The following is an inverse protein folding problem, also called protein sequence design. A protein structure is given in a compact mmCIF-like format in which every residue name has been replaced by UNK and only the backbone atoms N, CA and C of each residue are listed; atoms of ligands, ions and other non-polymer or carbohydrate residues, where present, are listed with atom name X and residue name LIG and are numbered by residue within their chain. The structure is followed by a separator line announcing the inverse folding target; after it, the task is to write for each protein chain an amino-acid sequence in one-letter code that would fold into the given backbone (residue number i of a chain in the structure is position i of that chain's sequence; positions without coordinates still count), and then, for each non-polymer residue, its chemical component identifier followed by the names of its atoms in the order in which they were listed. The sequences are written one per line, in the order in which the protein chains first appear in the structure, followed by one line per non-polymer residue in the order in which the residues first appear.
data_IF_118286512047
#
_entry.id   IF_118286512047
#
_cell.length_a   1.000
_cell.length_b   1.000
_cell.length_c   1.000
_cell.angle_alpha   90.00
_cell.angle_beta   90.00
_cell.angle_gamma   90.00
#
_symmetry.space_group_name_H-M   'P 1'
#
loop_
_entity.id
_entity.type
_entity.pdbx_description
1 polymer ?
#
# COMPACT_ATOMS: atom_id res chain seq x y z
N UNK A 1 -14.09 35.66 -36.18
CA UNK A 1 -14.26 35.41 -34.58
C UNK A 1 -15.22 34.18 -34.22
N UNK A 2 -15.32 33.48 -35.17
CA UNK A 2 -16.32 32.38 -34.78
C UNK A 2 -15.20 31.42 -34.21
N UNK A 3 -13.88 30.94 -34.94
CA UNK A 3 -13.27 29.65 -34.76
C UNK A 3 -12.69 29.39 -33.50
N UNK A 4 -12.12 30.84 -32.79
CA UNK A 4 -11.43 30.74 -31.12
C UNK A 4 -12.75 30.37 -29.90
N UNK A 5 -13.86 30.53 -30.27
CA UNK A 5 -14.93 29.41 -29.07
C UNK A 5 -15.01 28.06 -29.55
N UNK A 6 -14.97 27.77 -30.58
CA UNK A 6 -14.74 26.17 -30.75
C UNK A 6 -13.95 25.53 -30.49
N UNK A 7 -12.58 26.24 -30.26
CA UNK A 7 -11.46 25.47 -29.87
C UNK A 7 -11.18 25.06 -28.05
N UNK A 8 -11.72 26.51 -27.71
CA UNK A 8 -11.96 26.26 -26.69
C UNK A 8 -12.50 25.16 -25.35
N UNK A 9 -13.50 24.86 -26.41
CA UNK A 9 -14.51 24.29 -25.91
C UNK A 9 -14.48 22.90 -25.95
N UNK A 10 -13.89 22.16 -27.64
CA UNK A 10 -13.02 21.14 -27.65
C UNK A 10 -11.90 20.76 -26.45
N UNK A 11 -10.94 21.53 -26.27
CA UNK A 11 -9.84 21.30 -25.52
C UNK A 11 -10.33 21.39 -24.01
N UNK A 12 -11.46 22.01 -23.56
CA UNK A 12 -11.96 21.72 -22.23
C UNK A 12 -12.68 20.30 -22.48
N UNK A 13 -13.32 19.95 -23.17
CA UNK A 13 -13.81 18.63 -22.85
C UNK A 13 -12.56 17.45 -23.03
N UNK A 14 -12.10 17.89 -24.19
CA UNK A 14 -11.08 16.87 -23.97
C UNK A 14 -9.74 16.35 -23.05
N UNK A 15 -9.82 17.88 -21.93
CA UNK A 15 -9.29 17.85 -21.05
C UNK A 15 -9.92 17.47 -19.40
N UNK A 16 -11.69 17.30 -19.45
CA UNK A 16 -12.32 16.31 -19.10
C UNK A 16 -12.69 15.31 -18.76
N UNK A 17 -12.36 14.61 -20.22
CA UNK A 17 -12.56 13.12 -20.55
C UNK A 17 -11.35 12.86 -19.92
N UNK A 18 -9.93 13.37 -20.03
CA UNK A 18 -9.02 12.92 -19.61
C UNK A 18 -8.78 12.78 -17.92
N UNK A 19 -9.12 13.60 -17.60
CA UNK A 19 -9.60 14.00 -16.13
C UNK A 19 -10.38 12.33 -15.64
N UNK A 20 -11.59 12.21 -16.25
CA UNK A 20 -12.28 11.39 -15.69
C UNK A 20 -11.96 9.33 -15.97
N UNK A 21 -10.74 9.85 -17.41
CA UNK A 21 -10.43 8.24 -17.84
C UNK A 21 -9.62 7.66 -16.78
N UNK A 22 -8.71 7.99 -15.84
CA UNK A 22 -7.67 7.68 -14.89
C UNK A 22 -8.30 7.04 -13.92
N UNK A 23 -9.49 7.68 -13.45
CA UNK A 23 -9.81 7.04 -12.42
C UNK A 23 -11.03 5.55 -12.27
N UNK A 24 -11.35 5.44 -13.84
CA UNK A 24 -12.18 4.72 -14.08
C UNK A 24 -12.72 2.95 -13.84
N UNK A 25 -11.36 2.33 -13.07
CA UNK A 25 -10.92 1.06 -13.06
C UNK A 25 -10.28 0.58 -12.41
N UNK A 26 -10.33 1.34 -10.61
CA UNK A 26 -9.99 1.22 -9.50
C UNK A 26 -11.48 1.64 -8.22
N UNK A 27 -11.54 0.21 -8.53
CA UNK A 27 -12.79 0.13 -7.39
C UNK A 27 -12.09 1.17 -5.91
N UNK A 28 -12.95 2.18 -4.95
CA UNK A 28 -12.57 2.59 -4.07
C UNK A 28 -11.71 1.43 -2.89
N UNK A 29 -10.05 2.17 -2.58
CA UNK A 29 -9.87 1.20 -1.78
C UNK A 29 -10.41 1.05 -0.90
N UNK A 30 -10.67 -0.15 0.21
CA UNK A 30 -10.63 -0.65 1.25
C UNK A 30 -10.80 0.79 2.57
N UNK A 31 -11.49 0.51 3.29
CA UNK A 31 -11.45 1.28 4.79
C UNK A 31 -10.25 0.62 5.42
N UNK A 32 -9.67 1.39 5.70
CA UNK A 32 -8.71 0.63 7.11
C UNK A 32 -8.50 1.10 8.37
N UNK A 33 -9.66 2.42 8.18
CA UNK A 33 -10.88 2.89 9.59
C UNK A 33 -11.10 1.90 10.31
N UNK A 34 -11.77 1.81 11.69
CA UNK A 34 -12.17 1.54 12.04
C UNK A 34 -12.16 0.33 13.29
N UNK A 35 -12.70 0.07 14.60
CA UNK A 35 -11.92 -1.31 15.18
C UNK A 35 -11.70 -2.74 14.32
N UNK A 36 -11.38 -3.16 14.85
CA UNK A 36 -10.81 -4.62 14.19
C UNK A 36 -10.77 -5.47 15.13
N UNK A 37 -11.81 -6.44 14.48
CA UNK A 37 -12.47 -7.85 15.09
C UNK A 37 -10.98 -8.53 15.49
N UNK A 38 -10.69 -9.46 16.49
CA UNK A 38 -9.76 -11.18 16.23
C UNK A 38 -9.64 -11.81 14.98
N UNK A 39 -8.55 -11.97 14.51
CA UNK A 39 -8.13 -12.19 12.92
C UNK A 39 -8.85 -11.63 11.85
N UNK A 40 -9.23 -10.42 11.89
CA UNK A 40 -10.25 -10.02 11.17
C UNK A 40 -8.71 -9.18 9.79
N UNK A 41 -9.29 -9.74 8.56
CA UNK A 41 -8.41 -9.73 7.42
C UNK A 41 -9.04 -8.07 6.66
N UNK A 42 -8.38 -7.50 5.72
CA UNK A 42 -8.65 -6.35 4.87
C UNK A 42 -7.76 -6.55 3.86
N UNK A 43 -8.31 -6.85 2.70
CA UNK A 43 -7.21 -7.22 0.94
C UNK A 43 -7.88 -5.89 -0.05
N UNK A 44 -6.67 -5.47 -0.47
CA UNK A 44 -6.78 -4.72 -1.37
C UNK A 44 -5.61 -4.64 -2.90
N UNK A 45 -6.15 -3.77 -4.14
CA UNK A 45 -4.96 -3.90 -4.55
C UNK A 45 -4.38 -2.22 -5.14
N UNK A 46 -3.28 -1.82 -5.17
CA UNK A 46 -3.23 -0.96 -5.28
C UNK A 46 -1.94 -0.55 -6.45
N UNK A 47 -2.44 0.49 -7.51
CA UNK A 47 -1.98 1.15 -8.69
C UNK A 47 -0.13 1.46 -8.30
N UNK A 48 0.44 0.99 -8.70
CA UNK A 48 1.77 2.09 -8.64
C UNK A 48 2.10 2.22 -10.61
N UNK A 49 2.58 3.92 -10.31
CA UNK A 49 2.79 4.17 -11.66
C UNK A 49 4.00 4.89 -12.56
N UNK A 50 4.63 4.88 -13.69
CA UNK A 50 5.90 4.92 -13.46
C UNK A 50 5.64 6.52 -14.28
N UNK A 51 6.23 7.68 -13.83
CA UNK A 51 5.98 8.76 -13.40
C UNK A 51 6.65 9.83 -15.21
N UNK A 52 7.04 9.43 -15.62
CA UNK A 52 7.25 9.33 -17.72
C UNK A 52 6.17 8.82 -18.23
N UNK A 53 5.44 8.26 -17.97
CA UNK A 53 4.43 7.24 -18.61
C UNK A 53 3.02 6.45 -17.59
N UNK A 54 2.63 7.14 -17.33
CA UNK A 54 1.28 7.16 -16.60
C UNK A 54 0.61 5.32 -16.77
N UNK A 55 1.06 5.32 -18.14
CA UNK A 55 0.10 4.09 -18.61
C UNK A 55 1.30 2.58 -18.40
N UNK A 56 2.59 3.04 -18.14
CA UNK A 56 3.34 2.20 -17.31
C UNK A 56 3.07 2.14 -16.03
N UNK A 57 3.20 0.33 -15.59
CA UNK A 57 2.10 0.11 -13.86
C UNK A 57 2.20 -1.05 -13.73
N UNK A 58 3.03 -1.45 -12.29
CA UNK A 58 2.53 -2.46 -11.98
C UNK A 58 1.28 -2.59 -10.74
N UNK A 59 1.38 -3.51 -10.33
CA UNK A 59 0.10 -3.58 -9.29
C UNK A 59 0.32 -4.18 -7.65
N UNK A 60 -0.09 -3.72 -7.16
CA UNK A 60 0.52 -4.33 -5.44
C UNK A 60 -0.94 -4.99 -4.56
N UNK A 61 -0.46 -6.02 -4.21
CA UNK A 61 -1.84 -6.87 -4.27
C UNK A 61 -1.36 -6.67 -2.53
N UNK A 62 -2.04 -6.12 -1.76
CA UNK A 62 -2.29 -6.55 0.01
C UNK A 62 -3.18 -7.11 1.13
N UNK A 63 -2.74 -7.55 2.20
CA UNK A 63 -3.57 -8.42 2.91
C UNK A 63 -3.12 -7.69 4.43
N UNK A 64 -3.99 -6.95 5.19
CA UNK A 64 -3.60 -6.38 6.46
C UNK A 64 -4.29 -7.34 7.66
N UNK A 65 -3.83 -7.91 8.46
CA UNK A 65 -4.31 -9.37 8.94
C UNK A 65 -4.15 -8.03 10.74
N UNK A 66 -4.90 -8.39 11.69
CA UNK A 66 -4.82 -8.36 12.98
C UNK A 66 -4.53 -9.83 13.72
N UNK A 67 -3.60 -9.62 13.99
CA UNK A 67 -2.59 -11.53 14.31
C UNK A 67 -3.46 -10.99 16.17
N UNK A 68 -4.57 -11.14 16.49
CA UNK A 68 -4.95 -11.20 17.84
C UNK A 68 -4.31 -12.42 18.43
N UNK A 69 -4.34 -13.41 17.98
CA UNK A 69 -4.01 -14.67 18.71
C UNK A 69 -2.80 -15.31 19.20
N UNK A 70 -1.65 -14.90 17.68
CA UNK A 70 0.09 -15.03 17.76
C UNK A 70 -0.62 -16.13 16.74
N UNK A 71 -0.98 -16.16 15.86
CA UNK A 71 -0.57 -17.25 14.73
C UNK A 71 0.81 -16.94 13.93
N UNK A 72 0.94 -15.31 14.10
CA UNK A 72 2.19 -14.72 13.59
C UNK A 72 3.32 -14.77 14.23
N UNK A 73 3.33 -15.26 15.73
CA UNK A 73 4.32 -14.97 16.85
C UNK A 73 4.08 -13.86 17.41
N UNK A 74 3.58 -12.48 17.19
CA UNK A 74 3.08 -11.66 17.62
C UNK A 74 1.67 -11.56 17.89
N UNK A 75 1.01 -11.46 18.97
CA UNK A 75 -0.58 -11.13 19.50
C UNK A 75 -0.80 -9.87 19.38
N UNK A 76 -1.31 -9.12 19.17
CA UNK A 76 -1.90 -7.44 18.86
C UNK A 76 -1.54 -6.84 18.10
N UNK A 77 -0.19 -7.43 17.65
CA UNK A 77 0.03 -7.03 15.89
C UNK A 77 -0.80 -6.96 14.95
N UNK A 78 -0.24 -6.11 13.98
CA UNK A 78 -1.00 -6.44 12.64
C UNK A 78 0.36 -6.53 11.99
N UNK A 79 -0.46 -7.19 10.39
CA UNK A 79 0.44 -8.12 9.84
C UNK A 79 0.37 -7.29 8.23
N UNK A 80 1.41 -6.94 7.62
CA UNK A 80 0.68 -6.23 6.45
C UNK A 80 1.72 -6.66 5.38
N UNK A 81 1.30 -7.64 4.50
CA UNK A 81 1.55 -8.21 3.29
C UNK A 81 1.75 -7.43 2.49
N UNK A 82 2.46 -7.96 1.40
CA UNK A 82 2.29 -7.15 -0.01
C UNK A 82 2.57 -8.32 -0.73
N UNK A 83 2.53 -8.46 -2.47
CA UNK A 83 2.68 -9.09 -3.16
C UNK A 83 2.92 -7.92 -4.78
N UNK A 84 4.05 -8.02 -4.97
CA UNK A 84 4.56 -7.05 -6.20
C UNK A 84 3.99 -7.78 -7.69
N UNK A 85 3.14 -7.13 -8.35
CA UNK A 85 3.09 -8.01 -9.82
C UNK A 85 3.67 -6.81 -11.10
N UNK A 86 4.28 -7.40 -11.88
CA UNK A 86 4.47 -6.56 -13.03
C UNK A 86 3.42 -6.51 -14.03
N UNK A 87 2.54 -5.83 -14.03
CA UNK A 87 1.39 -6.53 -14.84
C UNK A 87 1.34 -5.71 -16.31
N UNK A 88 1.59 -4.77 -16.36
CA UNK A 88 2.20 -3.72 -17.40
C UNK A 88 3.36 -2.77 -17.74
N UNK A 89 4.42 -3.14 -16.46
CA UNK A 89 5.68 -2.49 -16.20
C UNK A 89 6.41 -2.84 -17.24
N UNK A 90 7.24 -1.50 -18.10
CA UNK A 90 7.94 -1.71 -18.91
C UNK A 90 9.15 -2.27 -19.02
N UNK A 91 9.42 -2.35 -17.23
CA UNK A 91 10.96 -3.26 -16.88
C UNK A 91 10.79 -4.39 -15.81
N UNK A 92 11.73 -4.82 -15.46
CA UNK A 92 11.76 -5.75 -14.09
C UNK A 92 11.61 -5.12 -13.27
N UNK A 93 11.17 -5.65 -12.11
CA UNK A 93 11.32 -5.06 -10.59
C UNK A 93 12.20 -5.58 -10.18
N UNK A 94 13.05 -4.71 -9.54
CA UNK A 94 14.32 -4.79 -8.64
C UNK A 94 14.16 -4.54 -6.88
N UNK A 95 13.42 -3.51 -6.42
CA UNK A 95 13.58 -3.01 -4.89
C UNK A 95 12.01 -2.93 -5.10
N UNK A 96 12.06 -2.63 -3.58
CA UNK A 96 10.30 -2.02 -3.40
C UNK A 96 10.63 -1.65 -1.73
N UNK A 97 10.20 0.20 -1.68
CA UNK A 97 10.37 0.80 -0.94
C UNK A 97 8.59 1.05 -0.06
N UNK A 98 8.56 0.48 0.93
CA UNK A 98 6.78 1.23 1.78
C UNK A 98 7.49 2.24 2.67
N UNK A 99 7.19 3.31 2.77
CA UNK A 99 7.23 4.59 3.52
C UNK A 99 6.20 4.75 4.72
N UNK A 100 5.85 4.51 5.64
CA UNK A 100 5.40 4.92 6.61
C UNK A 100 6.06 5.98 7.56
N UNK A 101 5.50 7.49 7.70
CA UNK A 101 5.87 8.35 8.94
C UNK A 101 5.91 8.15 10.15
N UNK A 102 6.54 8.44 10.81
CA UNK A 102 6.44 8.56 12.57
C UNK A 102 8.01 8.39 12.96
N UNK A 103 7.90 8.40 14.24
CA UNK A 103 9.22 8.84 14.98
C UNK A 103 9.48 6.93 15.33
N UNK A 104 10.75 6.46 15.30
CA UNK A 104 11.15 5.47 15.22
C UNK A 104 10.43 4.50 16.38
N UNK A 105 9.49 3.72 16.49
CA UNK A 105 8.74 2.46 17.38
C UNK A 105 8.05 1.38 16.96
N UNK A 106 8.77 0.48 17.05
CA UNK A 106 8.40 -0.56 17.51
C UNK A 106 7.87 -1.41 15.52
N UNK A 107 8.33 -1.51 14.70
CA UNK A 107 8.10 -3.01 13.75
C UNK A 107 8.58 -3.97 15.01
N UNK A 108 7.77 -5.23 14.72
CA UNK A 108 7.79 -6.45 15.43
C UNK A 108 8.91 -6.88 14.24
N UNK A 109 8.78 -7.26 13.22
CA UNK A 109 9.38 -8.00 11.84
C UNK A 109 9.31 -7.38 10.78
N UNK A 110 9.91 -7.48 9.93
CA UNK A 110 9.77 -7.67 8.55
C UNK A 110 10.75 -8.71 7.88
N UNK A 111 9.92 -9.24 6.75
CA UNK A 111 10.96 -10.10 6.10
C UNK A 111 9.71 -10.45 4.89
N UNK A 112 10.24 -12.05 4.26
CA UNK A 112 9.52 -12.47 3.01
C UNK A 112 9.03 -13.90 3.37
N UNK A 113 8.29 -14.18 2.88
CA UNK A 113 7.65 -15.72 3.01
C UNK A 113 7.34 -15.68 1.90
N UNK A 114 7.75 -17.85 1.76
CA UNK A 114 7.58 -18.35 0.19
C UNK A 114 6.06 -18.59 0.01
N UNK A 115 5.56 -18.42 -1.21
CA UNK A 115 4.25 -18.72 -1.70
C UNK A 115 3.72 -17.26 -2.51
N UNK A 116 2.42 -17.31 -2.51
CA UNK A 116 0.99 -16.79 -3.23
C UNK A 116 0.24 -16.50 -2.41
N UNK A 117 0.18 -14.69 -2.47
CA UNK A 117 -0.63 -14.21 -1.71
C UNK A 117 -2.60 -14.59 -2.16
N UNK A 118 -2.62 -14.48 -3.15
CA UNK A 118 -3.81 -15.32 -3.95
C UNK A 118 -3.96 -17.02 -3.41
N UNK A 119 -2.95 -17.77 -2.90
CA UNK A 119 -3.44 -18.91 -2.31
C UNK A 119 -3.66 -19.19 -1.07
N UNK A 120 -4.55 -19.81 -0.73
CA UNK A 120 -5.29 -19.70 0.93
C UNK A 120 -4.03 -20.85 1.64
N UNK A 121 -3.36 -19.94 2.58
CA UNK A 121 -2.19 -20.30 3.24
C UNK A 121 -3.11 -20.23 4.49
N UNK A 122 -3.85 -21.57 5.38
CA UNK A 122 -4.09 -20.95 6.82
C UNK A 122 -3.50 -21.67 7.84
N UNK A 123 -3.01 -21.25 9.34
CA UNK A 123 -4.21 -19.87 9.29
C UNK A 123 -3.22 -18.60 9.12
N UNK A 124 -2.32 -18.66 8.39
CA UNK A 124 -1.53 -17.45 8.40
C UNK A 124 -2.22 -16.50 7.35
N UNK A 125 -3.07 -16.72 6.29
CA UNK A 125 -3.85 -15.70 5.30
C UNK A 125 -4.89 -16.74 4.48
N UNK A 126 -5.82 -16.07 4.15
CA UNK A 126 -6.67 -15.99 3.73
C UNK A 126 -6.58 -15.66 2.24
N UNK A 127 -6.39 -16.73 1.00
CA UNK A 127 -6.06 -16.19 -0.34
C UNK A 127 -6.75 -14.72 -0.59
N UNK A 128 -5.76 -13.52 -1.29
CA UNK A 128 -6.40 -12.58 -2.14
C UNK A 128 -7.01 -13.04 -3.13
N UNK A 129 -7.53 -13.12 -3.33
CA UNK A 129 -9.16 -13.31 -4.40
C UNK A 129 -10.88 -12.69 -4.52
N UNK A 130 -11.28 -12.60 -5.34
CA UNK A 130 -12.79 -12.74 -4.80
C UNK A 130 -13.52 -13.37 -4.37
N UNK A 131 -13.28 -14.65 -3.81
CA UNK A 131 -13.75 -15.35 -3.17
C UNK A 131 -13.97 -15.39 -1.70
N UNK A 132 -12.48 -14.72 -1.14
CA UNK A 132 -12.17 -14.40 0.40
C UNK A 132 -13.00 -13.18 0.64
N UNK A 133 -12.37 -11.79 -0.57
CA UNK A 133 -12.45 -10.37 -0.10
C UNK A 133 -13.22 -10.14 -1.49
N UNK A 134 -14.90 -10.11 -1.75
CA UNK A 134 -15.69 -9.46 -2.61
C UNK A 134 -15.42 -8.36 -3.11
N UNK A 135 -14.40 -7.28 -2.42
CA UNK A 135 -13.98 -6.05 -3.24
C UNK A 135 -12.87 -6.29 -4.35
N UNK A 136 -12.29 -7.93 -4.74
CA UNK A 136 -11.59 -8.07 -5.40
C UNK A 136 -12.31 -8.75 -6.72
N UNK A 137 -13.35 -8.47 -7.03
CA UNK A 137 -14.28 -9.32 -8.17
C UNK A 137 -13.56 -8.88 -9.80
N UNK A 138 -12.72 -7.71 -9.90
CA UNK A 138 -12.40 -6.97 -11.48
C UNK A 138 -10.39 -6.88 -11.07
N UNK A 139 -10.36 -7.73 -10.10
CA UNK A 139 -8.67 -7.73 -10.02
C UNK A 139 -8.64 -8.64 -11.31
N UNK A 140 -6.94 -8.78 -12.36
CA UNK A 140 -6.64 -9.19 -12.59
C UNK A 140 -5.60 -10.09 -12.70
N UNK A 141 -5.09 -11.44 -12.00
CA UNK A 141 -3.84 -11.88 -11.69
C UNK A 141 -2.64 -11.73 -12.53
N UNK A 142 -1.67 -11.73 -12.62
CA UNK A 142 -0.29 -12.34 -13.45
C UNK A 142 -0.35 -13.73 -13.09
N UNK A 143 -1.05 -14.68 -13.87
CA UNK A 143 -1.05 -15.98 -13.63
C UNK A 143 0.41 -16.51 -13.58
N UNK A 144 0.78 -17.18 -13.09
CA UNK A 144 2.18 -18.20 -12.59
C UNK A 144 2.03 -18.79 -11.54
N UNK A 145 3.32 -18.41 -11.16
CA UNK A 145 4.22 -18.71 -9.96
C UNK A 145 5.36 -17.53 -9.64
N UNK A 146 5.33 -17.40 -7.88
CA UNK A 146 6.31 -16.15 -7.60
C UNK A 146 7.37 -16.17 -8.07
N UNK A 147 8.10 -15.29 -8.39
CA UNK A 147 9.80 -15.10 -9.24
C UNK A 147 10.52 -15.25 -8.15
N UNK A 148 11.15 -16.22 -8.16
CA UNK A 148 12.38 -16.52 -6.92
C UNK A 148 12.46 -17.51 -6.27
N UNK A 149 13.21 -17.04 -5.17
CA UNK A 149 13.19 -18.26 -4.25
C UNK A 149 13.39 -17.35 -2.55
N UNK A 150 13.45 -17.58 -1.39
CA UNK A 150 13.87 -16.95 0.20
C UNK A 150 15.01 -16.11 -0.40
N UNK A 151 16.60 -17.08 -0.69
CA UNK A 151 17.34 -16.40 -1.05
C UNK A 151 17.93 -15.38 -2.11
N UNK A 152 17.07 -15.03 -2.97
CA UNK A 152 16.56 -13.59 -3.97
C UNK A 152 16.53 -12.92 -3.30
N UNK A 153 15.58 -12.93 -2.22
CA UNK A 153 14.71 -11.41 -1.75
C UNK A 153 15.91 -11.20 -0.17
N UNK A 154 16.19 -9.65 0.22
CA UNK A 154 16.35 -9.82 1.32
C UNK A 154 15.78 -7.79 1.63
N UNK A 155 14.93 -8.12 3.27
CA UNK A 155 14.21 -6.69 3.72
C UNK A 155 15.20 -6.76 5.06
N UNK A 156 14.95 -5.12 4.75
CA UNK A 156 16.04 -4.17 5.40
C UNK A 156 15.18 -3.06 5.85
N UNK A 157 15.77 -2.36 6.86
CA UNK A 157 15.42 -0.93 7.21
C UNK A 157 16.33 -0.14 6.74
N UNK A 158 16.38 0.96 5.71
CA UNK A 158 17.03 2.02 5.05
C UNK A 158 17.13 2.94 5.94
N UNK A 159 16.06 3.22 6.39
CA UNK A 159 15.87 4.51 7.51
C UNK A 159 14.65 4.08 8.51
N UNK A 160 14.49 5.34 9.88
CA UNK A 160 13.33 4.61 10.83
C UNK A 160 11.71 4.11 10.47
N UNK A 161 11.68 5.38 8.73
CA UNK A 161 10.59 5.26 8.54
C UNK A 161 10.53 4.55 7.08
N UNK A 162 10.77 3.58 6.85
CA UNK A 162 10.33 3.04 6.05
C UNK A 162 11.06 1.19 5.51
N UNK A 163 10.35 0.65 5.34
CA UNK A 163 11.34 -0.55 4.80
C UNK A 163 11.80 -1.08 3.12
N UNK A 164 12.72 -1.53 3.20
CA UNK A 164 13.36 -1.80 1.74
C UNK A 164 13.27 -3.67 1.45
N UNK A 165 12.56 -3.50 0.26
CA UNK A 165 12.76 -5.25 -0.03
C UNK A 165 13.57 -5.13 -1.28
N UNK A 166 14.83 -5.75 -1.44
CA UNK A 166 15.77 -6.12 -2.44
C UNK A 166 15.90 -7.52 -3.52
N UNK A 167 15.93 -7.34 -4.41
CA UNK A 167 15.81 -8.93 -5.12
C UNK A 167 17.37 -8.56 -5.90
N UNK A 168 18.02 -9.69 -4.94
CA UNK A 168 19.36 -10.11 -5.84
C UNK A 168 19.37 -11.36 -7.18
N UNK A 169 19.74 -11.01 -8.16
CA UNK A 169 20.50 -12.20 -9.07
C UNK A 169 18.89 -12.72 -9.81
N UNK A 170 17.44 -11.77 -9.93
CA UNK A 170 16.16 -12.16 -10.58
C UNK A 170 15.51 -10.65 -10.58
N UNK A 171 14.66 -10.78 -11.16
CA UNK A 171 13.62 -9.72 -11.63
C UNK A 171 12.43 -9.82 -11.75
N UNK A 172 11.59 -9.41 -10.86
CA UNK A 172 10.23 -9.30 -11.22
C UNK A 172 9.93 -9.26 -12.33
N UNK A 173 9.59 -10.17 -13.36
CA UNK A 173 9.51 -9.82 -14.82
C UNK A 173 7.98 -9.98 -15.50
N UNK A 174 7.69 -8.67 -16.20
CA UNK A 174 6.39 -8.82 -17.09
C UNK A 174 5.35 -10.05 -16.71
N UNK A 175 4.54 -10.05 -16.14
CA UNK A 175 3.22 -11.20 -16.36
C UNK A 175 3.74 -11.77 -15.15
N UNK A 176 4.77 -11.78 -14.11
CA UNK A 176 5.11 -12.38 -12.86
C UNK A 176 4.93 -11.24 -11.36
N UNK A 177 4.95 -12.01 -10.62
CA UNK A 177 4.55 -11.77 -9.37
C UNK A 177 5.69 -11.79 -8.40
N UNK A 178 5.81 -11.27 -7.30
CA UNK A 178 7.17 -11.32 -6.05
C UNK A 178 6.47 -12.42 -5.42
N UNK A 179 7.55 -12.98 -4.41
CA UNK A 179 7.03 -13.66 -2.57
C UNK A 179 6.20 -12.80 -1.99
N UNK A 180 5.88 -12.99 -1.10
CA UNK A 180 5.04 -12.20 -0.02
C UNK A 180 5.70 -12.00 0.84
N UNK A 181 5.86 -9.80 0.73
CA UNK A 181 6.54 -9.33 1.60
C UNK A 181 6.06 -8.85 2.91
N UNK A 182 6.84 -8.46 3.86
CA UNK A 182 5.66 -8.24 5.21
C UNK A 182 6.50 -7.21 6.19
N UNK A 183 5.40 -6.78 6.62
CA UNK A 183 5.93 -6.39 8.04
C UNK A 183 5.02 -6.22 9.28
N UNK A 184 5.29 -6.51 10.35
CA UNK A 184 4.18 -6.94 11.45
C UNK A 184 4.82 -5.50 12.42
N UNK A 185 3.87 -5.27 12.69
CA UNK A 185 3.68 -4.04 13.65
C UNK A 185 2.65 -3.53 14.84
N UNK A 186 2.63 -3.62 15.80
CA UNK A 186 1.93 -3.15 16.47
C UNK A 186 0.59 -1.90 16.49
N UNK A 187 1.15 -1.04 15.30
CA UNK A 187 0.57 0.57 15.18
C UNK A 187 -0.63 0.00 13.98
N UNK A 188 -1.91 0.38 14.54
CA UNK A 188 -2.87 0.55 13.40
C UNK A 188 -3.05 1.25 11.64
N UNK A 189 -2.98 -0.20 11.07
CA UNK A 189 -3.02 0.39 9.49
C UNK A 189 -3.41 1.99 8.76
N UNK A 190 -2.91 2.26 8.24
CA UNK A 190 -2.90 3.48 7.31
C UNK A 190 -2.87 3.32 6.06
N UNK A 191 -3.05 4.79 4.95
CA UNK A 191 -2.68 4.28 3.55
C UNK A 191 -1.31 5.48 3.81
N UNK A 192 -0.40 4.87 3.33
CA UNK A 192 1.57 5.71 2.86
C UNK A 192 1.79 5.60 1.63
N UNK A 193 2.95 5.67 1.36
CA UNK A 193 3.92 5.78 0.45
C UNK A 193 3.80 4.82 0.06
N UNK A 194 3.97 3.85 -1.34
CA UNK A 194 5.20 2.80 -1.84
C UNK A 194 5.69 3.57 -3.36
N UNK A 195 7.18 2.52 -3.51
CA UNK A 195 7.84 2.96 -4.44
C UNK A 195 8.39 1.29 -4.63
N UNK A 196 8.61 1.40 -6.12
CA UNK A 196 8.70 0.22 -6.92
C UNK A 196 9.92 0.81 -7.66
N UNK A 197 11.00 0.14 -8.09
CA UNK A 197 12.01 0.45 -9.06
C UNK A 197 12.90 -0.93 -9.89
N UNK A 198 13.50 -0.65 -10.60
CA UNK A 198 14.49 -1.06 -11.33
C UNK A 198 15.65 -0.50 -11.39
N UNK A 199 16.53 -0.48 -12.04
CA UNK A 199 17.96 0.52 -12.37
C UNK A 199 18.17 1.58 -13.19
N UNK A 200 16.81 1.76 -14.12
CA UNK A 200 16.74 2.75 -14.70
C UNK A 200 14.95 3.63 -14.86
N UNK A 201 14.04 2.67 -14.36
CA UNK A 201 12.58 3.02 -14.32
C UNK A 201 11.94 2.80 -13.01
N UNK A 202 10.92 3.50 -11.89
CA UNK A 202 10.62 3.62 -10.50
C UNK A 202 8.95 3.62 -10.88
N UNK A 203 8.35 3.25 -9.94
CA UNK A 203 6.92 3.23 -10.29
C UNK A 203 6.35 3.61 -8.51
N UNK A 204 5.17 4.44 -8.39
CA UNK A 204 5.11 5.00 -7.27
C UNK A 204 3.92 5.75 -7.47
N UNK A 205 3.58 6.42 -6.61
CA UNK A 205 2.19 7.59 -5.96
C UNK A 205 2.83 8.65 -6.78
N UNK A 206 2.55 9.42 -7.55
CA UNK A 206 2.81 10.62 -8.25
C UNK A 206 2.11 11.67 -8.73
N UNK A 207 2.16 13.21 -8.73
CA UNK A 207 1.38 14.14 -8.70
C UNK A 207 1.75 15.05 -10.09
N UNK A 208 1.51 14.51 -11.01
CA UNK A 208 1.73 15.73 -12.21
C UNK A 208 0.97 16.18 -12.28
N UNK A 209 0.57 17.45 -12.49
CA UNK A 209 0.03 18.78 -13.28
C UNK A 209 -1.09 18.81 -12.61
N UNK A 210 -1.20 18.59 -10.88
CA UNK A 210 -2.33 18.65 -9.89
C UNK A 210 -3.17 17.68 -10.34
N UNK A 211 -2.77 16.85 -10.36
CA UNK A 211 -3.64 15.33 -11.02
C UNK A 211 -2.49 14.34 -10.23
N UNK A 212 -3.10 13.42 -8.77
CA UNK A 212 -2.45 12.20 -8.70
C UNK A 212 -2.78 11.23 -9.70
N UNK A 213 -1.80 10.30 -9.74
CA UNK A 213 -1.32 9.30 -10.37
C UNK A 213 -1.10 7.61 -9.36
N UNK A 214 -1.48 7.08 -10.11
CA UNK A 214 -1.27 5.34 -8.54
C UNK A 214 -2.04 5.47 -7.01
N UNK A 215 -1.97 4.76 -6.45
CA UNK A 215 -2.63 4.31 -5.32
C UNK A 215 -2.13 4.08 -4.07
N UNK A 216 -1.71 4.61 -2.71
CA UNK A 216 -1.13 4.02 -1.69
C UNK A 216 -1.56 2.98 -1.63
N UNK A 217 -0.67 2.33 -0.54
CA UNK A 217 -0.34 1.06 0.17
C UNK A 217 -0.97 1.01 1.63
N UNK A 218 -1.63 0.01 2.23
CA UNK A 218 -1.33 -0.26 3.49
C UNK A 218 -0.48 0.02 4.51
N UNK A 219 -0.08 0.62 5.06
CA UNK A 219 1.52 1.22 6.08
C UNK A 219 0.97 0.98 7.62
N UNK A 220 1.83 0.87 8.10
CA UNK A 220 1.78 1.02 9.74
C UNK A 220 1.25 2.70 10.04
N UNK A 221 0.42 2.85 10.75
CA UNK A 221 0.17 4.42 11.04
C UNK A 221 1.04 5.38 11.53
N UNK A 222 1.34 6.52 10.90
CA UNK A 222 2.46 7.59 11.68
C UNK A 222 1.60 7.77 13.17
N UNK A 223 2.13 7.84 14.44
CA UNK A 223 1.70 8.12 15.40
C UNK A 223 1.80 9.84 15.50
N UNK A 224 0.65 10.13 15.85
CA UNK A 224 0.75 11.07 16.60
C UNK A 224 -0.90 11.08 17.90
N UNK A 225 -1.44 10.25 17.73
CA UNK A 225 -3.00 9.83 17.72
C UNK A 225 -3.60 10.25 19.70
N UNK A 226 -2.76 9.49 20.23
CA UNK A 226 -2.78 9.03 21.56
C UNK A 226 -1.64 10.56 22.25
N UNK A 227 -0.91 11.47 21.63
CA UNK A 227 0.22 12.32 22.33
C UNK A 227 -1.03 13.63 22.31
N UNK A 228 -1.54 13.70 20.79
CA UNK A 228 -2.46 14.75 20.47
C UNK A 228 -3.57 14.72 21.50
N UNK A 229 -4.58 14.01 21.96
CA UNK A 229 -5.44 13.51 22.88
C UNK A 229 -5.16 13.43 24.09
N UNK A 230 -4.09 13.02 24.18
CA UNK A 230 -3.20 13.38 25.91
C UNK A 230 -3.07 14.80 25.88
N UNK A 231 -2.71 15.54 25.26
CA UNK A 231 -2.25 16.91 25.36
C UNK A 231 -3.43 17.87 25.10
N UNK A 232 -4.21 17.11 24.51
CA UNK A 232 -5.92 18.40 24.72
C UNK A 232 -6.32 18.06 25.72
N UNK A 233 -6.30 16.17 26.63
CA UNK A 233 -7.03 16.01 27.46
C UNK A 233 -6.38 16.92 28.79
N UNK A 234 -5.12 17.07 28.67
CA UNK A 234 -4.22 17.94 29.64
C UNK A 234 -4.87 18.91 29.85
N UNK A 235 -4.71 19.72 28.83
CA UNK A 235 -5.04 21.23 28.60
C UNK A 235 -6.33 21.46 28.97
N UNK A 236 -7.47 20.75 28.72
CA UNK A 236 -8.87 20.54 29.13
C UNK A 236 -8.93 20.55 31.19
N UNK A 237 -8.28 19.59 31.12
CA UNK A 237 -8.56 19.71 33.31
C UNK A 237 -7.75 21.06 33.44
N UNK A 238 -6.65 21.57 32.85
CA UNK A 238 -5.84 22.57 33.49
C UNK A 238 -7.09 23.98 33.30
N UNK A 239 -8.11 24.22 31.89
CA UNK A 239 -8.75 25.37 31.75
C UNK A 239 -9.90 25.06 32.78
N UNK A 240 -10.37 23.10 33.32
CA UNK A 240 -11.54 23.30 34.67
C UNK A 240 -11.11 23.50 35.68
N UNK A 241 -9.46 23.22 35.79
CA UNK A 241 -9.27 23.33 37.28
C UNK A 241 -9.17 24.98 37.47
N UNK A 242 -8.80 26.12 36.69
CA UNK A 242 -8.82 27.01 36.63
C UNK A 242 -10.16 27.88 36.78
N UNK A 243 -10.99 27.75 35.92
CA UNK A 243 -12.43 27.39 36.23
C UNK A 243 -13.16 27.36 37.45
N UNK A 244 -12.87 26.21 38.31
CA UNK A 244 -13.51 25.52 39.59
C UNK A 244 -12.76 26.61 40.42
N UNK A 245 -11.90 27.12 41.00
CA UNK A 245 -11.04 28.14 41.69
C UNK A 245 -11.83 29.49 41.69
N UNK A 246 -12.29 29.84 40.63
CA UNK A 246 -13.39 31.31 40.78
C UNK A 246 -14.64 31.02 41.30
#
# INVERSE_FOLDING_TARGET
MRAFKSLLVTTAIAGLLAAMSVRLFALPLPSLSGPWAPGEMRAGQSKLVNPLNTTDYITVDWIVLYDSVGVWGYPGSFVYMYQLENTAGSSGIRAFNVKYGGAQGNNDEIGIKAGDLDANNPPLWSGHNSTNFGNLSVETEPGGTPQGNLGNYNAFFPDPNSVSYTLSGITISLGRESLVLYIIDPRAPTYGEAKAQDSASWWGMVTLGGVTYGEPVPVPSPEPGMFMLLATSLAGILVWQRRSKK
#
